data_IF_657968636986
#
_entry.id   IF_657968636986
#
_cell.length_a   1.000
_cell.length_b   1.000
_cell.length_c   1.000
_cell.angle_alpha   90.00
_cell.angle_beta   90.00
_cell.angle_gamma   90.00
#
_symmetry.space_group_name_H-M   'P 1'
#
loop_
_entity.id
_entity.type
_entity.pdbx_description
1 polymer ?
#
# COMPACT_ATOMS: atom_id res chain seq x y z
N UNK A 1 -16.27 4.05 10.67
CA UNK A 1 -16.10 3.10 9.39
C UNK A 1 -15.92 1.21 9.98
N UNK A 2 -14.91 1.17 9.79
CA UNK A 2 -13.97 -0.64 10.37
C UNK A 2 -14.76 -1.35 11.82
N UNK A 3 -15.16 0.11 12.80
CA UNK A 3 -15.75 -0.66 13.65
C UNK A 3 -17.46 -1.05 14.16
N UNK A 4 -17.46 -0.28 13.14
CA UNK A 4 -19.21 -0.42 12.23
C UNK A 4 -19.48 -1.80 12.16
N UNK A 5 -18.65 -2.27 11.70
CA UNK A 5 -19.03 -3.96 11.11
C UNK A 5 -18.53 -4.80 12.01
N UNK A 6 -18.33 -4.55 13.24
CA UNK A 6 -18.22 -5.66 14.56
C UNK A 6 -17.08 -6.54 14.14
N UNK A 7 -16.03 -6.64 13.57
CA UNK A 7 -15.14 -7.79 13.27
C UNK A 7 -15.37 -8.47 12.15
N UNK A 8 -16.85 -8.48 11.57
CA UNK A 8 -16.86 -9.07 10.20
C UNK A 8 -15.96 -8.65 9.16
N UNK A 9 -15.07 -7.13 9.11
CA UNK A 9 -14.10 -6.33 7.95
C UNK A 9 -12.58 -7.01 8.85
N UNK A 10 -11.99 -7.40 8.09
CA UNK A 10 -10.41 -7.29 8.63
C UNK A 10 -9.45 -6.27 6.65
N UNK A 11 -8.61 -5.43 7.82
CA UNK A 11 -8.09 -4.88 7.20
C UNK A 11 -6.54 -5.03 7.02
N UNK A 12 -5.57 -4.93 5.67
CA UNK A 12 -4.89 -5.42 5.97
C UNK A 12 -3.68 -4.15 5.17
N UNK A 13 -2.87 -4.08 5.48
CA UNK A 13 -1.90 -2.38 5.12
C UNK A 13 -0.58 -3.28 4.03
N UNK A 14 0.03 -2.70 2.83
CA UNK A 14 0.73 -2.73 2.51
C UNK A 14 1.43 -1.35 2.46
N UNK A 15 2.83 -1.84 2.14
CA UNK A 15 3.70 -0.81 2.20
C UNK A 15 3.63 -0.02 0.87
N UNK A 16 3.18 0.95 -0.06
CA UNK A 16 3.81 1.55 -1.10
C UNK A 16 4.56 3.03 -0.94
N UNK A 17 5.83 2.99 -1.18
CA UNK A 17 6.56 4.29 -1.10
C UNK A 17 6.50 5.09 -2.40
N UNK A 18 6.07 5.96 -1.55
CA UNK A 18 6.08 7.13 -2.87
C UNK A 18 6.63 8.43 -2.23
N UNK A 19 7.80 8.81 -3.15
CA UNK A 19 9.13 9.57 -2.53
C UNK A 19 10.10 8.57 -1.89
N UNK A 20 10.72 7.94 -2.37
CA UNK A 20 11.66 7.01 -1.60
C UNK A 20 12.89 7.60 -0.68
N UNK A 21 13.20 8.92 -1.62
CA UNK A 21 14.20 9.81 -0.67
C UNK A 21 13.67 10.35 0.84
N UNK A 22 12.37 10.45 0.91
CA UNK A 22 11.65 11.11 1.32
C UNK A 22 10.94 10.23 2.74
N UNK A 23 10.41 9.42 2.32
CA UNK A 23 9.86 7.96 3.41
C UNK A 23 10.17 6.83 3.19
N UNK A 24 11.49 6.31 2.71
CA UNK A 24 11.56 5.12 2.95
C UNK A 24 12.26 4.93 4.37
N UNK A 25 12.43 5.65 4.94
CA UNK A 25 13.11 5.12 6.61
C UNK A 25 11.31 4.96 7.42
N UNK A 26 10.45 6.21 7.37
CA UNK A 26 9.44 6.04 7.84
C UNK A 26 8.47 4.11 7.73
N UNK A 27 8.40 4.03 6.26
CA UNK A 27 8.12 3.02 6.48
C UNK A 27 9.29 1.73 6.73
N UNK A 28 10.30 1.58 6.74
CA UNK A 28 10.86 0.48 7.79
C UNK A 28 10.74 0.66 8.95
N UNK A 29 10.51 1.81 9.64
CA UNK A 29 9.78 1.87 11.14
C UNK A 29 8.88 1.59 11.08
N UNK A 30 7.29 2.07 10.56
CA UNK A 30 6.38 1.19 10.57
C UNK A 30 6.47 0.05 10.26
N UNK A 31 7.40 -1.21 9.71
CA UNK A 31 7.22 -2.16 9.61
C UNK A 31 7.95 -2.49 10.99
N UNK A 32 8.39 -2.64 11.56
CA UNK A 32 9.32 -2.66 12.93
C UNK A 32 8.16 -2.83 14.09
N UNK A 33 7.42 -1.08 13.76
CA UNK A 33 7.06 -1.10 15.25
C UNK A 33 6.25 -2.12 14.99
N UNK A 34 5.57 -2.58 13.94
CA UNK A 34 4.50 -3.92 13.44
C UNK A 34 4.65 -4.92 13.96
N UNK A 35 6.39 -5.56 14.14
CA UNK A 35 6.82 -6.44 15.15
C UNK A 35 6.87 -6.28 16.37
N UNK A 36 6.76 -5.10 16.81
CA UNK A 36 5.89 -4.63 18.61
C UNK A 36 4.78 -4.84 18.71
N UNK A 37 3.81 -5.46 17.77
CA UNK A 37 2.22 -5.09 17.88
C UNK A 37 1.89 -3.15 17.76
N UNK A 38 2.69 -2.05 17.20
CA UNK A 38 2.16 -1.04 17.05
C UNK A 38 2.06 -0.81 15.93
N UNK A 39 1.84 -1.28 14.55
CA UNK A 39 2.07 -0.85 13.41
C UNK A 39 0.89 0.06 13.51
N UNK A 40 -0.01 0.26 14.09
CA UNK A 40 -1.24 1.21 13.65
C UNK A 40 -0.68 2.54 14.60
N UNK A 41 -1.03 2.29 15.99
CA UNK A 41 -0.14 3.30 16.68
C UNK A 41 0.69 4.14 16.40
N UNK A 42 1.63 3.36 15.96
CA UNK A 42 2.88 4.09 15.47
C UNK A 42 2.19 4.61 13.82
N UNK A 43 1.81 4.06 12.82
CA UNK A 43 1.09 4.77 12.13
C UNK A 43 0.55 6.46 12.57
N UNK A 44 -0.53 5.95 13.12
CA UNK A 44 -1.24 7.94 13.51
C UNK A 44 -0.32 8.67 14.07
N UNK A 45 1.02 7.88 15.09
CA UNK A 45 1.50 9.26 15.43
C UNK A 45 2.68 9.85 14.05
N UNK A 46 3.34 8.94 13.43
CA UNK A 46 3.74 9.52 12.38
C UNK A 46 2.94 10.05 11.30
N UNK A 47 1.95 10.02 11.10
CA UNK A 47 1.07 10.77 10.68
C UNK A 47 0.86 12.52 11.17
N UNK A 48 0.70 12.29 12.53
CA UNK A 48 0.41 13.53 13.64
C UNK A 48 1.81 14.73 13.35
N UNK A 49 2.69 13.57 14.26
CA UNK A 49 3.90 14.12 14.68
C UNK A 49 4.96 14.39 13.97
N UNK A 50 4.69 13.08 13.00
CA UNK A 50 5.81 13.21 11.47
C UNK A 50 5.25 14.22 10.30
N UNK A 51 4.62 13.38 9.63
CA UNK A 51 4.08 13.90 8.34
C UNK A 51 3.02 15.25 8.76
N UNK A 52 2.38 15.43 9.49
CA UNK A 52 1.74 16.63 10.24
C UNK A 52 2.60 17.91 10.34
N UNK A 53 3.66 17.58 10.63
CA UNK A 53 4.54 19.07 11.00
C UNK A 53 5.66 18.86 9.66
N UNK A 54 5.92 18.11 8.98
CA UNK A 54 6.52 18.57 7.74
C UNK A 54 5.25 19.04 6.73
N UNK A 55 4.03 18.71 6.35
CA UNK A 55 3.10 19.82 5.77
C UNK A 55 2.72 20.69 6.73
N UNK A 56 2.29 21.07 8.00
CA UNK A 56 2.22 22.55 8.27
C UNK A 56 3.71 23.47 8.16
N UNK A 57 5.07 22.54 7.87
CA UNK A 57 6.00 23.67 7.32
C UNK A 57 5.79 23.70 5.98
N UNK A 58 5.37 23.58 5.12
CA UNK A 58 4.94 23.67 3.49
C UNK A 58 5.94 22.36 2.72
N UNK A 59 6.63 21.33 3.90
CA UNK A 59 7.57 20.52 3.47
C UNK A 59 8.52 20.90 3.27
N UNK A 60 9.01 21.76 4.41
CA UNK A 60 10.93 22.32 4.74
C UNK A 60 11.57 21.74 5.96
N UNK A 61 10.35 21.52 6.63
CA UNK A 61 11.06 20.66 7.84
C UNK A 61 11.19 18.96 7.17
N UNK A 62 12.39 18.91 6.94
CA UNK A 62 12.29 17.72 6.62
C UNK A 62 12.98 16.45 7.96
N UNK A 63 13.44 17.34 9.00
CA UNK A 63 13.16 16.79 10.29
C UNK A 63 12.46 16.24 10.89
N UNK A 64 11.75 16.53 10.22
CA UNK A 64 9.82 16.03 11.53
C UNK A 64 9.86 14.31 10.56
N UNK A 65 9.98 13.76 9.12
CA UNK A 65 10.19 12.90 8.55
C UNK A 65 11.82 12.17 9.05
N UNK A 66 12.46 12.94 9.88
CA UNK A 66 13.92 11.68 10.25
C UNK A 66 13.38 11.11 11.14
N UNK A 67 14.78 10.39 11.10
CA UNK A 67 14.88 9.42 12.22
C UNK A 67 15.43 9.67 13.96
N UNK A 68 15.49 10.69 14.14
CA UNK A 68 14.87 11.37 15.72
C UNK A 68 14.03 11.57 15.90
N UNK A 69 12.98 12.41 14.70
CA UNK A 69 12.15 12.36 15.51
C UNK A 69 10.98 11.36 15.49
N UNK A 70 11.28 10.48 14.66
CA UNK A 70 10.72 9.15 14.21
C UNK A 70 11.03 8.46 16.07
N UNK A 71 12.40 7.98 16.61
CA UNK A 71 12.85 7.51 17.21
C UNK A 71 12.20 7.84 18.93
N UNK A 72 11.85 9.62 18.60
CA UNK A 72 10.96 10.41 19.66
C UNK A 72 9.90 10.03 19.98
N UNK A 73 8.92 10.04 18.80
CA UNK A 73 7.52 9.48 19.27
C UNK A 73 7.50 8.43 18.99
N UNK A 74 8.31 7.38 18.80
CA UNK A 74 7.45 6.18 18.97
C UNK A 74 8.64 5.49 20.41
N UNK A 75 9.27 6.28 21.24
CA UNK A 75 9.38 6.02 22.89
C UNK A 75 8.23 6.27 23.35
N UNK A 76 7.62 7.30 22.89
CA UNK A 76 5.75 8.14 23.65
C UNK A 76 5.09 7.00 23.41
N UNK A 77 5.33 6.35 22.42
CA UNK A 77 4.43 4.90 22.13
C UNK A 77 4.90 3.72 22.91
N UNK A 78 6.02 3.64 23.98
CA UNK A 78 6.27 2.51 24.63
C UNK A 78 6.89 1.43 24.03
N UNK A 79 7.70 1.89 22.59
CA UNK A 79 8.47 0.98 21.98
C UNK A 79 9.60 0.84 22.40
N UNK A 80 10.34 -0.38 22.15
CA UNK A 80 11.61 -0.59 22.81
C UNK A 80 12.63 -0.24 21.54
N UNK A 81 13.09 0.89 21.37
CA UNK A 81 13.64 1.80 20.57
C UNK A 81 14.94 0.95 20.31
N UNK A 82 15.54 0.68 21.16
CA UNK A 82 16.83 -0.14 20.52
C UNK A 82 16.08 -1.14 19.30
N UNK A 83 15.45 -2.47 19.94
CA UNK A 83 15.21 -3.21 18.97
C UNK A 83 14.41 -2.80 17.79
N UNK A 84 13.25 -1.39 17.66
CA UNK A 84 12.83 -0.67 16.82
C UNK A 84 14.19 -0.09 15.76
N UNK A 85 15.12 0.06 16.18
CA UNK A 85 16.19 0.59 15.10
C UNK A 85 16.76 -0.89 14.18
N UNK A 86 17.11 -1.80 15.07
CA UNK A 86 17.74 -3.22 14.44
C UNK A 86 16.63 -3.71 14.20
N UNK A 87 15.30 -3.89 13.80
CA UNK A 87 13.81 -4.32 12.76
C UNK A 87 13.97 -3.17 11.98
N UNK A 88 14.37 -1.97 11.88
CA UNK A 88 13.95 -1.42 10.84
C UNK A 88 15.02 -1.32 9.52
N UNK A 89 15.91 -1.35 10.39
CA UNK A 89 17.31 -1.94 9.42
C UNK A 89 17.27 -3.25 8.51
N UNK A 90 16.42 -4.26 9.31
CA UNK A 90 16.58 -5.55 8.40
C UNK A 90 16.72 -6.11 7.40
N UNK A 91 17.10 -7.13 7.37
CA UNK A 91 16.68 -7.57 6.03
C UNK A 91 14.89 -7.80 5.86
N UNK A 92 14.35 -8.35 6.54
CA UNK A 92 13.43 -8.46 6.71
C UNK A 92 12.39 -7.93 6.44
N UNK A 93 12.55 -6.66 7.17
CA UNK A 93 11.30 -5.15 6.94
C UNK A 93 11.50 -4.64 5.55
N UNK A 94 13.00 -4.44 5.07
CA UNK A 94 13.65 -4.16 3.81
C UNK A 94 12.75 -5.40 1.99
N UNK A 95 12.89 -6.23 2.91
CA UNK A 95 12.19 -7.54 1.52
C UNK A 95 10.45 -7.28 1.61
N UNK A 96 9.65 -6.84 2.77
CA UNK A 96 8.51 -6.52 2.96
C UNK A 96 8.20 -5.61 2.26
N UNK A 97 8.83 -4.59 2.19
CA UNK A 97 8.96 -3.40 1.71
C UNK A 97 8.66 -3.48 0.05
N UNK A 98 9.47 -4.32 0.08
CA UNK A 98 10.00 -4.58 -2.02
C UNK A 98 8.57 -5.95 -2.05
N UNK A 99 8.38 -6.61 -1.63
CA UNK A 99 7.63 -7.45 -2.01
C UNK A 99 6.10 -6.81 -2.06
N UNK A 100 5.84 -5.82 -1.29
CA UNK A 100 4.01 -5.06 -0.96
C UNK A 100 4.79 -4.29 -2.53
N UNK A 101 5.70 -3.60 -2.60
CA UNK A 101 6.01 -2.37 -3.64
C UNK A 101 5.83 -3.50 -5.47
N UNK A 102 6.61 -4.57 -5.41
CA UNK A 102 6.15 -5.35 -6.40
C UNK A 102 4.86 -5.99 -6.60
N UNK A 103 4.48 -6.22 -5.74
CA UNK A 103 2.74 -7.08 -5.64
C UNK A 103 1.91 -5.98 -6.47
N UNK A 104 2.30 -4.16 -5.96
CA UNK A 104 1.07 -3.16 -6.32
C UNK A 104 1.56 -3.08 -7.36
N UNK A 105 2.59 -3.20 -8.19
CA UNK A 105 3.17 -2.68 -9.56
C UNK A 105 2.31 -4.04 -10.82
N UNK A 106 2.61 -5.02 -10.11
CA UNK A 106 1.65 -6.19 -10.84
C UNK A 106 0.33 -5.99 -11.30
N UNK A 107 -0.42 -5.17 -10.04
CA UNK A 107 -1.77 -4.55 -10.03
C UNK A 107 -2.44 -3.12 -10.71
N UNK A 108 -0.87 -2.60 -11.47
CA UNK A 108 -1.15 -1.29 -11.70
C UNK A 108 -1.67 -0.15 -10.47
N UNK A 109 -1.25 -0.24 -9.33
CA UNK A 109 -1.61 0.51 -8.42
C UNK A 109 -0.44 1.88 -8.53
N UNK A 110 -0.91 2.81 -9.05
CA UNK A 110 -0.27 3.86 -9.54
C UNK A 110 0.13 5.48 -8.67
N UNK A 111 -1.35 5.11 -7.22
CA UNK A 111 -1.25 6.08 -6.42
C UNK A 111 -1.45 5.47 -5.10
N UNK A 112 -1.51 6.35 -4.00
CA UNK A 112 -2.22 6.33 -2.72
C UNK A 112 -3.70 7.40 -2.56
N UNK A 113 -4.61 7.10 -2.04
CA UNK A 113 -4.70 5.68 -1.41
C UNK A 113 -5.00 4.83 -2.56
N UNK A 114 -5.46 3.61 -2.24
CA UNK A 114 -5.43 2.58 -2.72
C UNK A 114 -6.39 1.27 -2.11
N UNK A 115 -7.46 0.58 -2.98
CA UNK A 115 -8.01 -0.33 -1.48
C UNK A 115 -8.16 -1.44 -2.29
N UNK A 116 -8.44 -2.70 -1.84
CA UNK A 116 -9.13 -4.06 -2.20
C UNK A 116 -10.05 -4.23 -1.61
N UNK A 117 -10.82 -4.18 -1.96
CA UNK A 117 -12.32 -5.10 -1.23
C UNK A 117 -12.79 -6.10 -1.50
N UNK A 118 -12.56 -7.54 -1.07
CA UNK A 118 -12.46 -8.47 -1.42
C UNK A 118 -12.24 -8.54 -3.08
N UNK A 119 -11.11 -8.51 -3.60
CA UNK A 119 -10.72 -8.81 -4.70
C UNK A 119 -10.78 -7.27 -5.84
N UNK A 120 -11.91 -6.22 -5.67
CA UNK A 120 -12.39 -5.23 -6.03
C UNK A 120 -11.54 -3.90 -5.64
N UNK A 121 -11.15 -3.63 -7.22
CA UNK A 121 -9.80 -2.32 -6.65
C UNK A 121 -10.68 -1.19 -6.92
N UNK A 122 -11.00 -0.34 -5.82
CA UNK A 122 -10.87 1.15 -5.41
C UNK A 122 -9.91 1.83 -5.48
N UNK A 123 -9.40 2.76 -6.64
CA UNK A 123 -8.23 4.01 -6.46
C UNK A 123 -9.22 5.07 -5.77
N UNK A 124 -7.96 6.15 -5.39
CA UNK A 124 -8.23 7.21 -4.93
C UNK A 124 -9.44 7.72 -3.37
N UNK A 125 -9.30 8.33 -3.02
CA UNK A 125 -10.20 8.51 -1.94
C UNK A 125 -11.39 8.64 -1.76
N UNK A 126 -12.60 7.87 -2.27
CA UNK A 126 -13.70 8.18 -2.20
C UNK A 126 -14.94 8.67 -1.06
N UNK A 127 -15.56 8.87 -1.57
CA UNK A 127 -16.83 9.17 -0.17
C UNK A 127 -16.81 8.01 0.75
N UNK A 128 -16.72 8.43 2.46
CA UNK A 128 -17.37 7.17 3.15
C UNK A 128 -18.60 6.58 2.61
N UNK A 129 -19.67 7.15 2.07
CA UNK A 129 -20.55 6.27 2.12
C UNK A 129 -20.43 5.85 0.84
N UNK A 130 -19.76 5.79 -0.54
CA UNK A 130 -19.57 4.97 -1.31
C UNK A 130 -18.49 3.85 -0.82
N UNK A 131 -18.13 4.22 -0.26
CA UNK A 131 -16.89 2.86 0.98
C UNK A 131 -17.48 1.75 1.78
N UNK A 132 -18.81 2.13 2.02
CA UNK A 132 -19.81 1.73 3.34
C UNK A 132 -20.51 0.54 1.54
N UNK A 133 -20.82 1.19 0.74
CA UNK A 133 -22.33 0.51 0.34
C UNK A 133 -21.31 -0.76 -0.73
N UNK A 134 -19.68 -0.38 -0.98
CA UNK A 134 -18.75 -1.62 -1.74
C UNK A 134 -18.85 -2.31 -0.48
N UNK A 135 -17.96 -1.98 0.70
CA UNK A 135 -18.25 -3.18 1.12
C UNK A 135 -19.05 -3.87 1.93
N UNK A 136 -20.31 -3.61 2.32
CA UNK A 136 -21.68 -4.36 2.49
C UNK A 136 -22.30 -4.99 1.02
N UNK A 137 -21.67 -4.32 0.09
CA UNK A 137 -21.98 -5.63 -1.31
C UNK A 137 -21.54 -6.74 -1.27
N UNK A 138 -19.64 -6.37 -0.67
CA UNK A 138 -18.71 -7.63 -0.82
C UNK A 138 -18.74 -8.21 0.67
N UNK A 139 -19.53 -8.05 1.72
CA UNK A 139 -19.99 -8.60 2.78
C UNK A 139 -21.02 -9.31 2.41
N UNK A 140 -22.18 -9.17 2.16
CA UNK A 140 -23.41 -9.94 1.63
C UNK A 140 -22.42 -11.15 0.73
N UNK A 141 -21.71 -11.00 -0.31
CA UNK A 141 -21.71 -11.71 -0.91
C UNK A 141 -20.89 -13.31 -0.28
N UNK A 142 -19.80 -12.79 0.67
CA UNK A 142 -19.09 -13.73 1.42
C UNK A 142 -20.05 -14.26 2.57
N UNK A 143 -21.05 -13.70 2.82
CA UNK A 143 -22.06 -14.40 3.94
C UNK A 143 -22.96 -15.43 3.06
N UNK A 144 -23.17 -15.23 1.93
CA UNK A 144 -24.05 -16.22 0.75
C UNK A 144 -22.77 -17.21 0.34
N UNK A 145 -22.24 -17.37 0.80
CA UNK A 145 -21.08 -17.90 0.02
C UNK A 145 -21.16 -19.22 0.84
N UNK A 146 -21.35 -19.31 1.69
CA UNK A 146 -21.33 -20.62 2.80
C UNK A 146 -19.97 -20.87 3.32
N UNK A 147 -18.80 -20.41 2.65
CA UNK A 147 -17.43 -20.58 2.93
C UNK A 147 -16.89 -19.79 4.48
N UNK A 148 -16.67 -20.15 5.74
CA UNK A 148 -16.27 -19.94 6.47
C UNK A 148 -15.33 -19.04 6.52
N UNK A 149 -15.67 -17.73 7.31
CA UNK A 149 -15.07 -16.13 7.22
C UNK A 149 -13.71 -16.44 7.06
N UNK A 150 -13.35 -16.87 8.35
CA UNK A 150 -11.31 -17.28 7.89
C UNK A 150 -11.24 -17.91 6.85
N UNK A 151 -11.44 -18.61 5.95
CA UNK A 151 -11.32 -18.95 4.91
C UNK A 151 -12.03 -18.12 3.53
N UNK A 152 -12.73 -17.85 4.24
CA UNK A 152 -13.04 -16.64 2.58
C UNK A 152 -12.16 -15.94 1.69
N UNK A 153 -11.29 -15.31 2.28
CA UNK A 153 -9.95 -14.73 1.60
C UNK A 153 -8.73 -15.85 0.92
N UNK A 154 -8.39 -17.00 1.41
CA UNK A 154 -8.28 -17.78 0.57
C UNK A 154 -8.46 -18.59 -0.45
N UNK A 155 -9.94 -18.77 0.18
CA UNK A 155 -10.74 -20.10 -0.82
C UNK A 155 -11.51 -19.24 -2.12
N UNK A 156 -12.11 -18.34 -2.01
CA UNK A 156 -13.06 -17.48 -2.94
C UNK A 156 -12.15 -16.04 -3.59
N UNK A 157 -11.64 -15.52 -2.69
CA UNK A 157 -10.53 -14.14 -2.94
C UNK A 157 -9.26 -14.95 -3.89
N UNK A 158 -8.68 -15.45 -2.97
CA UNK A 158 -7.03 -16.40 -3.81
C UNK A 158 -7.11 -17.23 -4.43
N UNK A 159 -8.23 -18.44 -4.02
CA UNK A 159 -8.53 -19.44 -4.49
C UNK A 159 -8.86 -19.73 -6.58
N UNK A 160 -9.66 -18.61 -6.19
CA UNK A 160 -10.45 -18.77 -7.24
C UNK A 160 -9.71 -17.90 -8.97
N UNK A 161 -8.73 -17.41 -8.63
CA UNK A 161 -7.73 -16.85 -9.81
C UNK A 161 -8.21 -15.12 -8.91
N UNK A 162 -9.22 -14.63 -8.55
CA UNK A 162 -8.90 -13.28 -7.57
C UNK A 162 -7.46 -12.90 -7.46
N UNK A 163 -6.48 -14.24 -7.24
CA UNK A 163 -4.91 -13.77 -7.34
C UNK A 163 -4.62 -12.42 -8.45
N UNK A 164 -5.78 -12.22 -9.12
CA UNK A 164 -5.55 -11.22 -10.35
C UNK A 164 -6.30 -10.26 -10.38
N UNK A 165 -6.15 -9.16 -9.69
CA UNK A 165 -6.31 -7.79 -10.04
C UNK A 165 -7.10 -7.45 -11.47
N UNK A 166 -7.47 -8.24 -11.97
CA UNK A 166 -7.60 -8.26 -13.54
C UNK A 166 -8.99 -7.41 -13.50
N UNK A 167 -9.26 -5.88 -13.94
CA UNK A 167 -10.42 -5.63 -14.14
C UNK A 167 -10.96 -6.25 -15.49
N UNK A 168 -12.20 -6.17 -15.17
CA UNK A 168 -13.01 -6.28 -16.48
C UNK A 168 -12.44 -6.29 -18.26
N UNK A 169 -11.94 -5.01 -18.30
CA UNK A 169 -11.29 -4.77 -18.92
C UNK A 169 -9.62 -5.64 -20.08
N UNK A 170 -9.12 -6.70 -19.40
CA UNK A 170 -7.76 -6.66 -19.44
C UNK A 170 -9.05 -8.76 -20.32
N UNK A 171 -9.91 -9.05 -19.58
CA UNK A 171 -10.91 -10.25 -20.62
C UNK A 171 -11.15 -9.69 -21.56
N UNK A 172 -11.35 -8.29 -22.10
CA UNK A 172 -12.21 -7.96 -23.31
C UNK A 172 -10.56 -7.83 -24.06
N UNK A 173 -9.78 -7.29 -23.78
CA UNK A 173 -8.33 -7.21 -24.89
C UNK A 173 -7.89 -8.88 -25.11
N UNK A 174 -8.23 -9.78 -24.18
CA UNK A 174 -7.79 -11.25 -24.47
C UNK A 174 -8.63 -11.88 -25.13
N UNK A 175 -9.71 -11.32 -25.58
CA UNK A 175 -10.43 -12.43 -26.77
C UNK A 175 -10.52 -11.45 -28.41
N UNK A 176 -10.16 -10.42 -28.51
CA UNK A 176 -9.46 -9.28 -29.55
C UNK A 176 -7.69 -9.41 -29.98
N UNK A 177 -7.60 -10.61 -30.24
CA UNK A 177 -6.10 -10.59 -30.70
C UNK A 177 -5.72 -9.63 -31.80
N UNK A 178 -5.08 -8.63 -31.16
CA UNK A 178 -4.54 -7.10 -32.27
C UNK A 178 -2.76 -7.50 -32.21
N UNK A 179 -2.18 -7.43 -33.34
CA UNK A 179 -1.04 -7.44 -33.43
C UNK A 179 -0.29 -6.71 -32.53
N UNK A 180 0.93 -7.28 -32.19
CA UNK A 180 2.20 -6.34 -31.30
C UNK A 180 2.58 -5.15 -32.34
N UNK A 181 2.18 -3.87 -31.75
CA UNK A 181 3.09 -2.86 -32.58
C UNK A 181 4.32 -3.26 -32.92
N UNK A 182 5.08 -2.32 -33.87
CA UNK A 182 6.52 -2.83 -34.39
C UNK A 182 7.83 -1.97 -33.41
N UNK A 183 8.70 -2.63 -33.45
CA UNK A 183 9.56 -1.98 -31.99
C UNK A 183 9.88 -0.79 -32.44
N UNK A 184 10.22 0.66 -31.35
CA UNK A 184 10.76 1.52 -32.00
C UNK A 184 12.29 1.78 -32.43
N UNK A 185 12.29 2.96 -33.48
CA UNK A 185 13.36 3.39 -34.39
C UNK A 185 14.60 3.30 -33.41
N UNK A 186 15.47 2.96 -33.98
CA UNK A 186 16.86 3.69 -33.02
C UNK A 186 16.83 4.71 -33.70
N UNK A 187 17.10 5.82 -32.69
CA UNK A 187 18.00 6.75 -32.83
C UNK A 187 19.33 6.89 -33.07
N UNK A 188 19.42 7.75 -34.40
CA UNK A 188 20.78 7.40 -35.00
C UNK A 188 21.32 8.83 -34.32
N UNK A 189 22.81 8.71 -33.30
CA UNK A 189 23.76 9.50 -32.74
C UNK A 189 24.73 10.08 -34.36
N UNK A 190 23.96 11.01 -34.87
CA UNK A 190 25.29 11.51 -35.47
C UNK A 190 24.80 12.64 -35.30
N UNK A 191 26.13 13.25 -34.97
CA UNK A 191 26.40 14.68 -34.75
C UNK A 191 26.77 15.79 -36.16
N UNK A 192 27.19 16.98 -36.05
CA UNK A 192 27.44 18.04 -37.19
C UNK A 192 26.45 19.22 -36.29
N UNK A 193 27.08 20.42 -35.68
CA UNK A 193 28.06 21.24 -36.60
C UNK A 193 27.42 22.36 -36.81
N UNK A 194 28.11 23.68 -36.26
CA UNK A 194 28.02 25.26 -36.41
C UNK A 194 27.27 25.73 -37.38
N UNK A 195 26.74 26.74 -37.67
CA UNK A 195 27.28 28.24 -37.38
C UNK A 195 27.07 29.18 -36.18
#
# INVERSE_FOLDING_TARGET
MVKEYNGKVRVVYMHMVVHPDTVQVAHQYNCAAGKQKKFIDWKHAFWEKGFGAYAASGGRDKAALGEDNILKFSAELQLDVQKLKADANSAECKQRIDEDQTELKKFRVNGTPAFFINGKHVGGGIPKPAFKQIIDEKLAIAEKSGVPAAQYYEKEIRGKGLQQFRSKRDAAKAKGGGAAPPPPAAEDHTGHGHP
#
